data_IF_612377922359
#
_entry.id   IF_612377922359
#
_cell.length_a   1.000
_cell.length_b   1.000
_cell.length_c   1.000
_cell.angle_alpha   90.00
_cell.angle_beta   90.00
_cell.angle_gamma   90.00
#
_symmetry.space_group_name_H-M   'P 1'
#
loop_
_entity.id
_entity.type
_entity.pdbx_description
1 polymer ?
#
# COMPACT_ATOMS: atom_id res chain seq x y z
N UNK A 1 -7.59 3.14 -1.80
CA UNK A 1 -6.30 3.54 -2.18
C UNK A 1 -6.08 3.40 -3.85
N UNK A 2 -5.03 4.19 -4.21
CA UNK A 2 -4.73 4.58 -5.02
C UNK A 2 -3.19 4.49 -5.11
N UNK A 3 -2.62 3.34 -5.95
CA UNK A 3 -1.26 2.80 -6.20
C UNK A 3 -0.82 4.24 -7.38
N UNK A 4 0.32 4.93 -6.93
CA UNK A 4 1.06 5.57 -8.46
C UNK A 4 2.12 4.80 -8.59
N UNK A 5 2.63 4.06 -9.68
CA UNK A 5 3.03 3.73 -10.31
C UNK A 5 4.59 4.46 -11.80
N UNK A 6 5.41 4.19 -11.65
CA UNK A 6 6.74 5.09 -12.50
C UNK A 6 7.75 3.81 -12.51
N UNK A 7 8.17 4.50 -13.83
CA UNK A 7 9.44 3.06 -14.56
C UNK A 7 10.73 4.00 -14.39
N UNK A 8 11.79 3.71 -13.40
CA UNK A 8 12.59 4.62 -13.76
C UNK A 8 13.77 4.68 -14.44
N UNK A 9 14.93 5.38 -15.03
CA UNK A 9 15.58 5.42 -15.63
C UNK A 9 16.57 4.26 -15.49
N UNK A 10 16.63 3.66 -14.30
CA UNK A 10 17.68 2.63 -14.04
C UNK A 10 17.38 1.31 -14.06
N UNK A 11 15.91 1.14 -15.26
CA UNK A 11 14.88 0.05 -15.31
C UNK A 11 14.06 -0.40 -14.21
N UNK A 12 14.26 -0.19 -13.09
CA UNK A 12 13.09 -0.54 -11.90
C UNK A 12 11.59 -0.03 -11.66
N UNK A 13 10.95 -0.49 -11.35
CA UNK A 13 9.86 0.33 -11.09
C UNK A 13 10.15 0.83 -9.59
N UNK A 14 9.29 1.94 -9.67
CA UNK A 14 8.60 2.64 -8.16
C UNK A 14 7.32 2.54 -7.63
N UNK A 15 6.36 2.26 -6.63
CA UNK A 15 5.15 2.28 -6.41
C UNK A 15 4.95 3.00 -5.35
N UNK A 16 3.53 3.68 -4.80
CA UNK A 16 3.60 4.74 -4.20
C UNK A 16 1.97 4.29 -3.59
N UNK A 17 1.84 4.72 -2.30
CA UNK A 17 0.29 4.85 -1.87
C UNK A 17 -0.01 6.04 -1.92
N UNK A 18 -1.63 6.70 -2.25
CA UNK A 18 -1.34 8.29 -2.17
C UNK A 18 -2.36 8.64 -0.66
N UNK A 19 -2.74 7.58 -0.52
CA UNK A 19 -3.59 7.36 1.47
C UNK A 19 -2.45 7.14 2.40
N UNK A 20 -1.51 6.67 2.20
CA UNK A 20 -0.09 6.30 3.27
C UNK A 20 1.04 6.82 3.06
N UNK A 21 1.56 7.85 2.77
CA UNK A 21 2.90 8.78 2.46
C UNK A 21 3.67 8.21 2.56
N UNK A 22 4.60 7.88 1.99
CA UNK A 22 6.13 7.06 2.70
C UNK A 22 5.57 5.14 2.40
N UNK A 23 4.69 5.19 2.05
CA UNK A 23 4.44 3.39 1.72
C UNK A 23 4.87 3.56 0.49
N UNK A 24 5.95 3.23 0.17
CA UNK A 24 6.16 3.07 -1.34
C UNK A 24 6.93 1.54 -1.45
N UNK A 25 7.13 1.06 -3.01
CA UNK A 25 7.64 -0.25 -2.95
C UNK A 25 8.87 0.04 -4.29
N UNK A 26 9.87 -1.37 -4.20
CA UNK A 26 10.98 -1.21 -5.48
C UNK A 26 10.52 -2.37 -5.86
N UNK A 27 10.43 -2.55 -7.13
CA UNK A 27 10.59 -4.01 -8.14
C UNK A 27 11.30 -3.97 -9.51
N UNK A 28 11.88 -5.07 -9.88
CA UNK A 28 12.57 -5.58 -10.98
C UNK A 28 11.08 -5.38 -12.34
N UNK A 29 10.01 -6.06 -12.00
CA UNK A 29 8.87 -5.69 -12.99
C UNK A 29 7.45 -4.84 -12.20
N UNK A 30 7.13 -4.84 -13.28
CA UNK A 30 5.65 -3.68 -12.58
C UNK A 30 4.82 -4.92 -10.92
N UNK A 31 4.62 -5.79 -11.41
CA UNK A 31 3.90 -6.65 -10.96
C UNK A 31 4.74 -6.93 -9.51
N UNK A 32 6.22 -7.26 -9.35
CA UNK A 32 6.96 -6.74 -8.22
C UNK A 32 6.69 -5.56 -7.66
N UNK A 33 6.47 -4.64 -8.00
CA UNK A 33 6.48 -3.19 -7.02
C UNK A 33 5.32 -2.69 -6.95
N UNK A 34 3.88 -3.57 -6.99
CA UNK A 34 2.62 -3.51 -6.77
C UNK A 34 2.34 -4.57 -5.40
N UNK A 35 3.09 -5.74 -5.32
CA UNK A 35 2.75 -6.78 -4.75
C UNK A 35 3.64 -6.22 -3.30
N UNK A 36 4.87 -5.84 -3.66
CA UNK A 36 5.52 -5.20 -2.69
C UNK A 36 4.82 -4.27 -1.44
N UNK A 37 4.39 -3.02 -2.48
CA UNK A 37 3.49 -1.75 -1.69
C UNK A 37 2.13 -2.21 -1.52
N UNK A 38 1.72 -3.40 -1.63
CA UNK A 38 0.20 -3.74 -1.13
C UNK A 38 0.72 -4.51 0.36
N UNK A 39 1.49 -5.21 0.40
CA UNK A 39 1.81 -5.37 1.42
C UNK A 39 2.07 -4.92 2.79
N UNK A 40 3.06 -3.95 2.40
CA UNK A 40 3.90 -2.62 3.06
C UNK A 40 2.31 -2.03 3.47
N UNK A 41 1.42 -1.59 2.39
CA UNK A 41 0.14 -0.88 3.18
C UNK A 41 -0.27 -1.73 3.83
N UNK A 42 -0.59 -2.72 3.88
CA UNK A 42 -1.45 -4.18 5.04
C UNK A 42 -0.88 -3.80 6.02
N UNK A 43 0.49 -3.71 6.43
CA UNK A 43 1.07 -3.90 7.32
C UNK A 43 0.94 -2.15 8.28
N UNK A 44 0.70 -1.11 7.79
CA UNK A 44 0.78 -0.10 8.09
C UNK A 44 -0.65 0.47 8.82
N UNK A 45 -1.70 -0.50 7.69
CA UNK A 45 -2.72 -0.64 8.37
C UNK A 45 -3.13 -1.03 9.88
N UNK A 46 -2.53 -2.18 9.84
CA UNK A 46 -2.81 -2.85 10.97
C UNK A 46 -2.00 -2.41 11.96
N UNK A 47 -0.47 -1.48 11.71
CA UNK A 47 0.05 -0.71 12.94
C UNK A 47 -0.95 -0.13 13.32
N UNK A 48 -1.63 0.88 12.59
CA UNK A 48 -2.43 1.87 12.45
C UNK A 48 -3.67 1.28 13.68
N UNK A 49 -4.05 0.50 13.38
CA UNK A 49 -5.14 -0.33 14.07
C UNK A 49 -5.02 -0.67 15.12
N UNK A 50 -3.96 -1.05 15.61
CA UNK A 50 -3.32 -1.96 16.73
C UNK A 50 -2.96 -0.69 18.03
N UNK A 51 -2.88 0.50 17.57
CA UNK A 51 -2.48 2.48 18.09
C UNK A 51 -4.00 2.34 18.61
N UNK A 52 -5.43 2.18 17.87
CA UNK A 52 -5.91 2.97 17.78
C UNK A 52 -6.83 3.91 16.75
N UNK A 53 -5.58 4.05 16.14
CA UNK A 53 -5.92 5.38 14.94
C UNK A 53 -7.05 4.96 13.81
N UNK A 54 -7.63 5.98 13.58
CA UNK A 54 -9.00 5.79 12.27
C UNK A 54 -8.04 5.52 11.19
N UNK A 55 -8.50 5.01 10.28
CA UNK A 55 -8.36 4.24 9.25
C UNK A 55 -9.75 4.39 8.72
N UNK A 56 -10.23 5.30 7.80
CA UNK A 56 -11.27 5.86 6.77
C UNK A 56 -11.10 4.03 5.94
N UNK A 57 -10.32 3.61 5.26
CA UNK A 57 -10.07 3.10 4.56
C UNK A 57 -10.13 1.60 4.41
N UNK A 58 -10.34 0.83 5.98
CA UNK A 58 -10.74 -0.19 6.36
C UNK A 58 -12.02 -0.68 6.17
N UNK A 59 -13.11 0.28 6.58
CA UNK A 59 -14.53 0.40 6.31
C UNK A 59 -15.36 -0.59 5.01
N UNK A 60 -14.51 -0.16 4.15
CA UNK A 60 -14.78 -0.89 2.81
C UNK A 60 -13.92 -2.67 2.56
N UNK A 61 -12.89 -3.29 3.82
CA UNK A 61 -12.18 -4.09 3.40
C UNK A 61 -12.72 -5.52 3.76
N UNK A 62 -13.57 -5.04 5.01
CA UNK A 62 -14.10 -5.95 5.65
C UNK A 62 -15.48 -6.36 5.86
N UNK A 63 -16.28 -7.20 5.16
CA UNK A 63 -17.39 -7.63 5.62
C UNK A 63 -17.97 -7.91 6.85
N UNK A 64 -18.70 -7.62 7.85
CA UNK A 64 -19.25 -8.17 8.87
C UNK A 64 -20.52 -8.33 9.41
N UNK A 65 -20.57 -9.46 9.47
CA UNK A 65 -21.86 -10.29 9.24
C UNK A 65 -22.42 -10.59 11.04
N UNK A 66 -23.64 -10.45 11.56
CA UNK A 66 -23.51 -10.42 13.02
C UNK A 66 -24.06 -11.83 13.09
#
# INVERSE_FOLDING_TARGET
MNIEIEHEDDGRWITEVRELPGVMGYGRSREEAISKVEALALRVLADRLEHGEAIPELHELFAVSA
#
